data_IF_339957383537
#
_entry.id   IF_339957383537
#
_cell.length_a   1.000
_cell.length_b   1.000
_cell.length_c   1.000
_cell.angle_alpha   90.00
_cell.angle_beta   90.00
_cell.angle_gamma   90.00
#
_symmetry.space_group_name_H-M   'P 1'
#
loop_
_entity.id
_entity.type
_entity.pdbx_description
1 polymer ?
#
# COMPACT_ATOMS: atom_id res chain seq x y z
N UNK A 1 -11.90 5.56 0.59
CA UNK A 1 -11.68 7.02 0.18
C UNK A 1 -10.40 7.91 0.73
N UNK A 2 -10.30 8.55 -0.20
CA UNK A 2 -9.07 9.70 0.16
C UNK A 2 -9.73 10.67 1.89
N UNK A 3 -8.36 10.83 2.21
CA UNK A 3 -8.91 11.78 3.79
C UNK A 3 -8.63 13.44 3.37
N UNK A 4 -9.11 14.27 4.36
CA UNK A 4 -8.26 15.18 3.98
C UNK A 4 -6.66 15.52 4.29
N UNK A 5 -5.95 14.50 5.17
CA UNK A 5 -4.77 15.08 5.17
C UNK A 5 -4.10 14.57 3.82
N UNK A 6 -4.68 13.24 3.04
CA UNK A 6 -3.87 12.42 1.92
C UNK A 6 -4.29 14.07 0.67
N UNK A 7 -5.35 14.22 1.14
CA UNK A 7 -5.55 15.93 0.10
C UNK A 7 -5.03 16.99 0.16
N UNK A 8 -4.56 17.33 1.44
CA UNK A 8 -3.58 18.29 1.98
C UNK A 8 -2.33 18.05 1.58
N UNK A 9 -1.58 16.81 1.64
CA UNK A 9 -0.43 16.53 1.00
C UNK A 9 -0.36 16.79 -0.39
N UNK A 10 -1.23 15.93 -1.22
CA UNK A 10 -1.54 16.43 -2.58
C UNK A 10 -1.47 18.01 -3.18
N UNK A 11 -2.24 18.30 -2.39
CA UNK A 11 -2.48 19.73 -2.78
C UNK A 11 -1.09 20.87 -2.74
N UNK A 12 -0.30 20.51 -1.60
CA UNK A 12 1.12 20.68 -0.89
C UNK A 12 1.88 20.54 -2.15
N UNK A 13 1.59 19.69 -3.14
CA UNK A 13 3.14 19.54 -4.06
C UNK A 13 2.89 20.37 -5.41
N UNK A 14 1.58 21.12 -5.47
CA UNK A 14 1.40 22.34 -6.21
C UNK A 14 2.67 23.42 -5.98
N UNK A 15 2.97 23.60 -7.65
CA UNK A 15 3.95 24.93 -7.84
C UNK A 15 3.59 25.99 -8.30
N UNK A 16 3.96 27.24 -7.86
CA UNK A 16 3.44 28.34 -8.01
C UNK A 16 2.57 28.85 -9.36
N UNK A 17 3.07 27.96 -10.43
CA UNK A 17 2.52 28.16 -11.56
C UNK A 17 1.56 27.13 -12.19
N UNK A 18 1.16 26.17 -10.96
CA UNK A 18 -0.04 25.71 -11.29
C UNK A 18 -0.12 24.05 -11.61
N UNK A 19 1.37 23.67 -12.18
CA UNK A 19 1.71 22.70 -12.37
C UNK A 19 1.84 21.34 -11.21
N UNK A 20 1.72 20.36 -10.59
CA UNK A 20 2.00 19.67 -9.71
C UNK A 20 2.98 18.76 -9.86
N UNK A 21 3.99 18.29 -8.97
CA UNK A 21 4.87 16.73 -8.44
C UNK A 21 3.38 15.68 -8.58
N UNK A 22 4.23 14.66 -8.99
CA UNK A 22 3.32 13.67 -8.33
C UNK A 22 3.87 13.15 -7.27
N UNK A 23 2.32 13.06 -6.00
CA UNK A 23 2.60 12.58 -4.96
C UNK A 23 2.86 11.21 -4.71
N UNK A 24 3.55 10.62 -3.45
CA UNK A 24 3.77 9.38 -3.33
C UNK A 24 2.18 9.13 -2.84
N UNK A 25 1.74 10.01 -2.31
CA UNK A 25 0.41 9.50 -1.60
C UNK A 25 -0.62 8.78 -2.81
N UNK A 26 -0.46 9.82 -4.00
CA UNK A 26 -1.76 9.27 -5.02
C UNK A 26 -0.80 7.56 -5.32
N UNK A 27 -0.06 7.71 -5.13
CA UNK A 27 0.63 6.28 -5.85
C UNK A 27 0.31 5.18 -4.89
N UNK A 28 0.64 5.49 -3.62
CA UNK A 28 0.17 4.20 -3.03
C UNK A 28 -1.47 4.01 -2.46
N UNK A 29 -1.83 5.32 -2.96
CA UNK A 29 -3.32 5.24 -2.64
C UNK A 29 -4.52 4.63 -3.91
N UNK A 30 -3.50 4.40 -5.17
CA UNK A 30 -4.11 3.36 -6.19
C UNK A 30 -3.15 2.06 -6.46
N UNK A 31 -2.36 2.05 -5.70
CA UNK A 31 -1.43 1.04 -6.29
C UNK A 31 -0.49 1.27 -7.31
N UNK A 32 -0.06 2.09 -7.78
CA UNK A 32 0.34 2.47 -8.81
C UNK A 32 2.23 3.07 -8.46
N UNK A 33 3.66 3.07 -9.76
CA UNK A 33 4.49 3.28 -9.42
C UNK A 33 4.71 4.71 -9.65
N UNK A 34 5.60 5.39 -9.09
CA UNK A 34 6.28 6.83 -8.81
C UNK A 34 6.37 6.98 -10.42
N UNK A 35 7.19 6.61 -10.96
CA UNK A 35 7.02 6.35 -12.51
C UNK A 35 5.97 5.64 -12.93
N UNK A 36 4.93 6.14 -13.12
CA UNK A 36 3.84 6.18 -13.93
C UNK A 36 3.75 6.91 -15.67
N UNK A 37 4.72 7.77 -15.43
CA UNK A 37 4.03 8.25 -16.77
C UNK A 37 4.59 7.87 -17.97
N UNK A 38 5.40 7.23 -18.28
CA UNK A 38 5.86 5.94 -19.05
C UNK A 38 4.74 5.17 -18.97
N UNK A 39 4.28 5.11 -18.81
CA UNK A 39 2.68 3.64 -18.92
C UNK A 39 1.61 4.44 -19.41
N UNK A 40 1.02 5.73 -18.52
CA UNK A 40 -0.04 6.33 -18.84
C UNK A 40 0.23 7.14 -20.35
N UNK A 41 1.62 7.46 -20.71
CA UNK A 41 1.39 7.99 -21.96
C UNK A 41 0.81 7.22 -22.82
N UNK A 42 1.00 5.93 -22.93
CA UNK A 42 0.33 4.75 -23.91
C UNK A 42 -1.20 4.44 -24.08
N UNK A 43 -1.81 5.37 -23.86
CA UNK A 43 -3.36 5.71 -23.93
C UNK A 43 -4.28 6.85 -24.41
N UNK A 44 -2.45 7.55 -25.14
CA UNK A 44 -3.33 8.75 -26.29
C UNK A 44 -2.50 8.15 -27.51
N UNK A 45 -2.54 8.91 -28.75
CA UNK A 45 -2.19 8.84 -30.04
C UNK A 45 -1.50 9.80 -30.50
N UNK A 46 -1.55 11.61 -29.10
CA UNK A 46 -1.23 12.88 -29.96
C UNK A 46 0.27 12.55 -29.06
N UNK A 47 1.16 12.88 -30.42
CA UNK A 47 2.51 12.66 -30.15
C UNK A 47 3.05 14.13 -29.52
N UNK A 48 2.47 15.16 -29.85
CA UNK A 48 1.77 16.18 -28.25
C UNK A 48 2.95 15.67 -27.12
N UNK A 49 1.65 14.75 -26.78
CA UNK A 49 1.46 14.26 -24.88
C UNK A 49 2.39 13.12 -25.06
N UNK A 50 3.10 12.71 -26.28
CA UNK A 50 3.91 11.62 -26.05
C UNK A 50 5.86 12.02 -26.05
N UNK A 51 5.94 13.42 -26.49
CA UNK A 51 6.71 14.06 -26.11
C UNK A 51 7.63 14.01 -24.73
N UNK A 52 8.93 14.08 -24.13
CA UNK A 52 9.40 13.85 -23.26
C UNK A 52 9.00 15.08 -22.04
N UNK A 53 8.96 16.66 -22.58
CA UNK A 53 8.77 17.57 -22.26
C UNK A 53 7.00 17.62 -21.79
N UNK A 54 6.51 17.07 -21.97
CA UNK A 54 5.16 16.37 -21.56
C UNK A 54 5.59 15.84 -20.08
N UNK A 55 5.95 15.10 -19.44
CA UNK A 55 5.72 15.15 -18.33
C UNK A 55 5.24 15.58 -17.09
N UNK A 56 5.80 17.53 -16.81
CA UNK A 56 4.99 17.88 -16.29
C UNK A 56 3.11 17.82 -16.11
N UNK A 57 2.92 17.78 -17.49
CA UNK A 57 1.51 17.90 -17.74
C UNK A 57 0.72 16.60 -17.27
N UNK A 58 1.41 15.71 -17.21
CA UNK A 58 1.09 14.44 -16.86
C UNK A 58 1.35 14.12 -16.02
N UNK A 59 1.93 14.41 -14.55
CA UNK A 59 2.07 15.02 -13.45
C UNK A 59 0.79 15.63 -13.21
N UNK A 60 0.52 16.91 -13.78
CA UNK A 60 -0.25 17.92 -13.33
C UNK A 60 -2.05 17.09 -13.54
N UNK A 61 -1.94 16.28 -14.63
CA UNK A 61 -3.21 15.64 -14.97
C UNK A 61 -3.66 14.74 -14.13
N UNK A 62 -2.53 14.05 -13.86
CA UNK A 62 -3.07 12.47 -12.52
C UNK A 62 -3.29 13.74 -11.80
N UNK A 63 -2.46 14.37 -10.84
CA UNK A 63 -2.98 14.78 -9.44
C UNK A 63 -4.20 15.31 -9.79
N UNK A 64 -5.16 16.19 -10.57
CA UNK A 64 -6.76 16.59 -10.80
C UNK A 64 -7.42 15.12 -10.75
N UNK A 65 -7.14 14.50 -11.29
CA UNK A 65 -7.90 13.13 -11.87
C UNK A 65 -8.14 12.58 -10.69
N UNK A 66 -7.40 12.44 -10.19
CA UNK A 66 -6.85 11.56 -8.66
C UNK A 66 -7.89 12.24 -7.67
N UNK A 67 -7.70 13.78 -7.25
CA UNK A 67 -8.54 14.38 -6.29
C UNK A 67 -10.34 14.33 -6.87
N UNK A 68 -10.14 14.75 -8.05
CA UNK A 68 -11.74 14.13 -8.88
C UNK A 68 -12.25 12.99 -8.50
N UNK A 69 -11.47 12.10 -8.83
CA UNK A 69 -12.17 10.96 -8.53
C UNK A 69 -12.17 10.17 -7.16
N UNK A 70 -11.29 10.21 -6.16
CA UNK A 70 -10.84 9.45 -5.15
C UNK A 70 -11.08 10.07 -4.18
N UNK A 71 -10.98 12.11 -4.30
CA UNK A 71 -11.61 12.89 -3.06
C UNK A 71 -12.54 13.65 -3.77
N UNK A 72 -13.67 13.47 -3.86
CA UNK A 72 -14.99 13.97 -4.21
C UNK A 72 -15.45 15.38 -2.95
N UNK A 73 -15.72 14.09 -2.26
CA UNK A 73 -16.07 14.90 -0.87
C UNK A 73 -15.52 16.10 -0.28
N UNK A 74 -13.94 15.78 -0.90
CA UNK A 74 -13.24 17.14 -0.06
C UNK A 74 -12.73 18.31 -0.87
N UNK A 75 -14.00 18.16 -1.95
CA UNK A 75 -13.21 19.37 -3.01
C UNK A 75 -12.89 20.84 -2.78
N UNK A 76 -13.70 21.56 -1.51
CA UNK A 76 -13.61 22.68 -1.07
C UNK A 76 -11.40 22.63 -0.68
N UNK A 77 -10.99 21.51 -0.44
CA UNK A 77 -9.33 21.65 -0.18
C UNK A 77 -8.68 21.40 -1.29
N UNK A 78 -9.44 20.86 -2.73
CA UNK A 78 -8.30 21.23 -3.71
C UNK A 78 -9.54 22.10 -5.41
N UNK A 79 -10.14 22.53 -4.56
CA UNK A 79 -11.06 23.33 -5.98
C UNK A 79 -10.42 24.48 -6.42
N UNK A 80 -9.69 25.29 -5.98
CA UNK A 80 -9.01 26.14 -6.48
C UNK A 80 -7.33 26.16 -6.93
N UNK A 81 -6.67 24.56 -6.30
CA UNK A 81 -5.84 24.38 -6.74
C UNK A 81 -5.98 23.83 -8.05
N UNK A 82 -7.36 23.16 -8.40
CA UNK A 82 -7.76 22.24 -9.56
C UNK A 82 -8.21 23.38 -10.98
N UNK A 83 -8.50 24.75 -10.47
CA UNK A 83 -8.53 25.64 -10.86
C UNK A 83 -7.45 26.08 -11.61
N UNK A 84 -5.94 26.48 -11.08
CA UNK A 84 -4.90 26.62 -11.28
C UNK A 84 -4.05 25.72 -12.19
N UNK A 85 -4.19 24.38 -11.86
CA UNK A 85 -3.51 23.53 -13.07
C UNK A 85 -4.40 23.48 -14.41
N UNK A 86 -5.95 23.61 -14.05
CA UNK A 86 -6.54 23.71 -15.33
C UNK A 86 -5.54 24.48 -16.37
N UNK A 87 -5.61 26.01 -16.06
CA UNK A 87 -5.38 27.16 -16.08
C UNK A 87 -3.92 26.65 -16.57
N UNK A 88 -2.98 26.06 -15.82
CA UNK A 88 -1.68 25.74 -16.55
C UNK A 88 -1.53 25.02 -17.54
N UNK A 89 -2.45 24.03 -17.58
CA UNK A 89 -2.44 22.98 -18.73
C UNK A 89 -3.59 23.63 -20.36
N UNK A 90 -4.21 24.44 -19.55
CA UNK A 90 -4.75 25.39 -20.87
C UNK A 90 -3.51 26.12 -21.70
N UNK A 91 -2.75 27.04 -20.85
CA UNK A 91 -1.56 27.85 -21.55
C UNK A 91 -0.67 26.95 -21.89
N UNK A 92 -0.29 26.04 -21.41
CA UNK A 92 0.97 25.25 -22.13
C UNK A 92 0.74 24.36 -23.26
N UNK A 93 -0.34 23.69 -23.67
CA UNK A 93 -0.98 22.70 -24.57
C UNK A 93 -2.53 22.99 -25.46
N UNK A 94 -2.96 24.16 -24.71
CA UNK A 94 -4.50 24.07 -25.32
C UNK A 94 -5.35 23.80 -24.77
N UNK A 95 -6.46 24.10 -24.85
CA UNK A 95 -7.82 23.56 -23.87
C UNK A 95 -8.22 21.92 -25.06
N UNK A 96 -8.03 21.72 -26.40
CA UNK A 96 -8.22 20.51 -26.96
C UNK A 96 -6.90 19.25 -26.60
N UNK A 97 -5.86 19.68 -26.60
CA UNK A 97 -4.79 18.46 -26.18
C UNK A 97 -4.99 18.25 -24.18
N UNK A 98 -5.58 19.64 -23.60
CA UNK A 98 -5.58 19.47 -22.15
C UNK A 98 -6.45 18.72 -21.69
N UNK A 99 -7.88 18.63 -22.79
CA UNK A 99 -8.48 18.32 -22.09
C UNK A 99 -8.86 16.21 -22.60
N UNK A 100 -8.09 16.07 -23.77
CA UNK A 100 -7.39 14.63 -24.20
C UNK A 100 -6.84 14.08 -23.12
N UNK A 101 -5.71 15.00 -22.27
CA UNK A 101 -4.49 14.41 -21.28
C UNK A 101 -5.18 14.17 -20.28
N UNK A 102 -6.94 15.09 -19.70
CA UNK A 102 -7.24 14.56 -18.51
C UNK A 102 -8.59 13.52 -18.73
N UNK A 103 -9.14 13.49 -20.04
CA UNK A 103 -9.96 11.83 -20.26
C UNK A 103 -8.98 10.78 -19.73
N UNK A 104 -7.95 10.85 -20.51
CA UNK A 104 -6.44 9.55 -20.17
C UNK A 104 -6.36 9.46 -18.98
N UNK A 105 -6.22 10.14 -18.17
CA UNK A 105 -5.74 10.19 -17.07
C UNK A 105 -6.99 9.85 -15.90
N UNK A 106 -8.17 10.56 -16.31
CA UNK A 106 -9.19 10.32 -15.77
C UNK A 106 -9.43 8.75 -16.01
N UNK A 107 -9.41 7.90 -16.42
CA UNK A 107 -9.68 6.78 -17.32
C UNK A 107 -8.46 5.77 -16.31
N UNK A 108 -7.87 6.39 -16.67
CA UNK A 108 -6.27 5.39 -15.95
C UNK A 108 -6.72 5.55 -14.28
N UNK A 109 -7.09 6.77 -13.76
CA UNK A 109 -6.94 6.33 -12.18
C UNK A 109 -8.48 5.92 -11.81
N UNK A 110 -9.83 6.00 -12.79
CA UNK A 110 -11.07 4.94 -12.31
C UNK A 110 -10.27 3.75 -12.76
N UNK A 111 -9.73 2.98 -13.51
CA UNK A 111 -9.36 1.67 -13.65
C UNK A 111 -8.99 1.38 -12.00
N UNK A 112 -7.50 2.10 -12.01
CA UNK A 112 -6.87 2.14 -10.77
C UNK A 112 -7.63 1.65 -9.45
N UNK A 113 -8.51 2.99 -9.41
CA UNK A 113 -9.62 2.56 -8.29
C UNK A 113 -10.07 1.66 -8.31
N UNK A 114 -10.72 1.17 -9.24
CA UNK A 114 -11.52 0.16 -9.25
C UNK A 114 -11.22 -0.84 -9.14
N UNK A 115 -9.71 -1.51 -9.60
CA UNK A 115 -8.98 -2.18 -9.49
C UNK A 115 -9.03 -2.54 -7.65
N UNK A 116 -8.20 -1.52 -7.35
CA UNK A 116 -8.35 -1.57 -5.95
C UNK A 116 -9.53 -1.79 -4.73
N UNK A 117 -10.49 -1.06 -5.20
CA UNK A 117 -11.87 -1.61 -4.49
C UNK A 117 -12.40 -3.50 -4.33
N UNK A 118 -12.17 -3.93 -6.00
CA UNK A 118 -12.23 -4.80 -5.87
C UNK A 118 -11.19 -6.22 -5.11
N UNK A 119 -9.83 -5.64 -5.18
CA UNK A 119 -8.59 -6.26 -4.59
C UNK A 119 -9.61 -6.26 -2.76
N UNK A 120 -10.01 -4.79 -2.38
CA UNK A 120 -10.21 -4.80 -1.20
C UNK A 120 -11.38 -5.48 -0.56
N UNK A 121 -12.49 -5.38 -1.76
CA UNK A 121 -13.71 -6.43 -1.82
C UNK A 121 -13.39 -8.02 -1.08
N UNK A 122 -12.52 -7.87 -2.02
CA UNK A 122 -12.54 -9.60 -2.18
C UNK A 122 -11.34 -9.96 -0.72
N UNK A 123 -10.60 -9.29 -0.34
CA UNK A 123 -9.90 -9.69 1.13
C UNK A 123 -11.13 -9.42 2.17
N UNK A 124 -11.72 -8.62 2.39
CA UNK A 124 -12.71 -8.88 3.17
C UNK A 124 -13.79 -9.22 3.17
N UNK A 125 -14.02 -10.39 1.97
CA UNK A 125 -14.93 -11.50 2.10
C UNK A 125 -14.15 -12.65 2.28
N UNK A 126 -13.00 -13.05 2.18
CA UNK A 126 -11.85 -13.69 2.62
C UNK A 126 -11.42 -13.66 3.56
N UNK A 127 -11.27 -12.74 4.58
CA UNK A 127 -10.24 -12.95 6.10
C UNK A 127 -11.53 -13.53 6.88
N UNK A 128 -12.38 -13.63 6.84
CA UNK A 128 -13.00 -14.77 7.99
C UNK A 128 -12.56 -15.92 7.86
N UNK A 129 -12.68 -16.86 6.28
CA UNK A 129 -12.12 -17.55 6.13
C UNK A 129 -11.05 -18.05 6.14
N UNK A 130 -10.04 -17.37 6.66
CA UNK A 130 -8.46 -17.23 7.09
C UNK A 130 -8.54 -17.50 8.60
N UNK A 131 -9.56 -16.36 9.00
CA UNK A 131 -9.96 -16.83 11.01
C UNK A 131 -10.43 -18.15 11.34
N UNK A 132 -11.78 -18.86 10.62
CA UNK A 132 -11.86 -19.74 10.65
C UNK A 132 -10.98 -20.80 10.14
N UNK A 133 -10.21 -20.97 9.92
CA UNK A 133 -8.97 -22.09 9.10
C UNK A 133 -7.67 -21.98 10.40
N UNK A 134 -7.34 -20.58 11.08
CA UNK A 134 -6.45 -21.17 12.06
C UNK A 134 -7.03 -21.54 13.40
N UNK A 135 -5.97 -22.27 14.00
CA UNK A 135 -6.42 -22.99 15.40
C UNK A 135 -5.39 -21.91 16.33
N UNK A 136 -5.88 -22.82 17.79
CA UNK A 136 -5.30 -22.11 19.02
C UNK A 136 -4.11 -23.08 18.97
N UNK A 137 -3.64 -24.27 18.59
CA UNK A 137 -2.38 -24.74 18.76
C UNK A 137 -1.33 -23.95 17.62
N UNK A 138 -1.69 -23.63 16.88
CA UNK A 138 -0.83 -23.41 16.04
C UNK A 138 -0.18 -21.95 16.36
N UNK A 139 -0.96 -20.65 17.30
CA UNK A 139 -0.94 -19.47 17.94
C UNK A 139 0.21 -19.61 19.21
N UNK A 140 -0.08 -21.41 19.61
CA UNK A 140 0.62 -21.48 21.05
C UNK A 140 1.85 -22.27 20.18
N UNK A 141 2.23 -22.82 19.05
CA UNK A 141 3.25 -23.07 18.62
C UNK A 141 3.89 -21.96 18.02
N UNK A 142 3.71 -20.81 17.61
CA UNK A 142 4.50 -19.87 16.93
C UNK A 142 4.72 -18.89 18.94
N UNK A 143 4.06 -18.89 19.53
CA UNK A 143 4.33 -17.78 20.93
C UNK A 143 5.34 -19.06 21.78
N UNK A 144 4.93 -20.36 21.61
CA UNK A 144 6.58 -20.79 22.64
C UNK A 144 7.88 -20.66 21.36
N UNK A 145 8.22 -20.25 20.06
CA UNK A 145 9.31 -20.13 20.37
C UNK A 145 9.92 -18.17 20.11
N UNK A 146 8.99 -17.66 20.92
CA UNK A 146 9.14 -16.51 21.54
C UNK A 146 10.72 -16.62 22.60
N UNK A 147 11.99 -15.65 22.12
CA UNK A 147 12.95 -15.74 23.07
C UNK A 147 13.13 -15.15 23.79
N UNK A 148 13.89 -15.25 25.10
CA UNK A 148 13.88 -14.05 26.32
C UNK A 148 13.78 -12.42 25.62
N UNK A 149 14.29 -12.08 24.78
CA UNK A 149 14.09 -10.44 24.46
C UNK A 149 13.50 -10.40 23.87
N UNK A 150 12.29 -11.66 23.50
CA UNK A 150 11.02 -11.06 22.74
C UNK A 150 10.88 -11.23 21.56
N UNK A 151 12.03 -11.81 20.54
CA UNK A 151 12.19 -11.56 19.40
C UNK A 151 11.24 -13.11 19.35
N UNK A 152 10.28 -12.85 17.93
CA UNK A 152 9.71 -14.31 17.48
C UNK A 152 10.47 -14.81 16.15
N UNK A 153 10.77 -16.32 16.06
CA UNK A 153 11.62 -16.92 14.85
C UNK A 153 10.32 -17.71 13.74
N UNK A 154 10.65 -16.68 12.58
CA UNK A 154 9.71 -17.49 11.84
C UNK A 154 9.89 -19.20 11.54
N UNK A 155 8.47 -19.66 11.24
CA UNK A 155 9.04 -21.47 11.35
C UNK A 155 8.03 -22.04 10.04
N UNK A 156 7.91 -22.83 9.44
CA UNK A 156 7.04 -23.26 8.92
C UNK A 156 5.60 -23.52 8.90
N UNK A 157 5.33 -23.68 10.51
CA UNK A 157 3.60 -22.92 10.52
C UNK A 157 3.52 -21.94 9.80
N UNK A 158 4.17 -20.60 10.16
CA UNK A 158 2.92 -19.38 9.80
C UNK A 158 3.73 -19.58 8.02
N UNK A 159 5.05 -20.03 7.50
CA UNK A 159 4.85 -19.79 6.29
C UNK A 159 4.46 -21.18 5.16
N UNK A 160 3.78 -21.84 5.97
CA UNK A 160 2.86 -23.08 5.04
C UNK A 160 1.14 -21.91 5.02
N UNK A 161 0.65 -21.88 6.25
CA UNK A 161 -0.35 -20.78 6.15
C UNK A 161 -0.14 -19.75 5.16
N UNK A 162 0.64 -19.26 4.66
CA UNK A 162 1.29 -18.19 3.66
C UNK A 162 1.54 -18.73 2.24
N UNK A 163 1.60 -20.31 2.30
CA UNK A 163 1.41 -20.40 1.19
C UNK A 163 3.19 -20.49 0.55
N UNK A 164 4.06 -20.32 1.10
CA UNK A 164 5.37 -19.18 1.04
C UNK A 164 6.65 -19.83 1.52
N UNK A 165 8.02 -19.75 1.35
CA UNK A 165 8.85 -20.67 2.13
C UNK A 165 9.00 -18.55 2.83
N UNK A 166 9.74 -19.16 3.75
CA UNK A 166 10.26 -18.04 4.79
C UNK A 166 11.09 -17.15 4.15
N UNK A 167 12.23 -17.39 2.88
CA UNK A 167 13.34 -16.18 2.74
C UNK A 167 12.17 -15.47 1.42
N UNK A 168 11.79 -15.85 0.67
CA UNK A 168 10.50 -15.37 -0.22
C UNK A 168 9.35 -14.44 0.72
N UNK A 169 9.24 -14.83 2.43
CA UNK A 169 8.61 -13.76 2.62
C UNK A 169 9.59 -12.68 3.37
N UNK A 170 10.34 -12.94 3.88
CA UNK A 170 11.14 -11.98 4.30
C UNK A 170 11.81 -10.64 3.18
N UNK A 171 12.51 -11.59 2.03
CA UNK A 171 12.96 -10.66 1.26
C UNK A 171 11.57 -9.94 0.40
N UNK A 172 10.37 -10.25 0.29
CA UNK A 172 9.32 -9.50 0.14
C UNK A 172 9.07 -8.29 0.94
N UNK A 173 8.93 -8.29 2.02
CA UNK A 173 8.87 -7.08 3.05
C UNK A 173 10.09 -6.41 3.15
N UNK A 174 11.31 -6.82 3.11
CA UNK A 174 12.44 -6.46 2.71
C UNK A 174 12.64 -5.32 1.58
N UNK A 175 11.66 -5.55 0.72
CA UNK A 175 11.42 -5.22 -0.77
C UNK A 175 10.78 -3.85 -0.75
N UNK A 176 9.56 -4.24 -0.03
CA UNK A 176 8.33 -3.82 0.21
C UNK A 176 8.72 -2.46 1.16
N UNK A 177 9.27 -2.82 2.03
CA UNK A 177 9.37 -1.25 3.28
C UNK A 177 9.97 0.06 2.52
N UNK A 178 9.85 1.26 2.21
CA UNK A 178 10.79 2.26 2.21
C UNK A 178 11.55 2.62 3.03
N UNK A 179 11.48 2.90 4.44
CA UNK A 179 12.20 3.29 5.08
C UNK A 179 13.97 2.59 4.90
N UNK A 180 14.83 2.92 4.72
CA UNK A 180 16.32 2.28 4.44
C UNK A 180 16.51 1.32 5.54
N UNK A 181 16.34 2.12 6.96
CA UNK A 181 16.86 1.09 7.80
C UNK A 181 16.48 -0.29 8.10
N UNK A 182 15.40 -0.58 7.31
CA UNK A 182 14.64 -1.88 7.51
C UNK A 182 15.10 -2.54 6.34
N UNK A 183 15.81 -1.90 5.59
CA UNK A 183 16.30 -2.87 4.37
C UNK A 183 18.10 -3.69 4.38
N UNK A 184 18.27 -3.80 6.04
CA UNK A 184 19.61 -4.34 6.32
C UNK A 184 19.19 -5.87 6.75
N UNK A 185 19.99 -6.42 6.31
CA UNK A 185 20.05 -7.85 6.44
C UNK A 185 20.38 -8.51 8.51
N UNK A 186 20.36 -7.16 9.06
CA UNK A 186 20.61 -7.28 10.47
C UNK A 186 19.25 -6.68 11.00
N UNK A 187 18.09 -6.88 10.04
CA UNK A 187 16.77 -6.86 10.54
C UNK A 187 16.07 -8.33 10.26
N UNK A 188 16.66 -9.08 9.68
CA UNK A 188 16.15 -10.20 9.40
C UNK A 188 14.93 -10.63 10.81
N UNK A 189 15.44 -10.88 11.94
CA UNK A 189 14.83 -11.30 13.37
C UNK A 189 13.49 -10.50 13.51
N UNK A 190 13.85 -8.48 13.02
CA UNK A 190 12.35 -7.75 13.38
C UNK A 190 11.44 -8.23 12.22
N UNK A 191 12.16 -8.59 11.30
CA UNK A 191 11.05 -8.96 10.03
C UNK A 191 10.28 -10.05 10.23
N UNK A 192 10.98 -10.89 10.62
CA UNK A 192 10.13 -12.85 10.85
C UNK A 192 9.35 -12.50 12.54
N UNK A 193 9.53 -11.41 13.06
CA UNK A 193 8.84 -10.72 14.26
C UNK A 193 7.32 -10.16 13.59
N UNK A 194 7.42 -9.16 12.73
CA UNK A 194 6.53 -8.65 12.26
C UNK A 194 5.64 -9.66 11.48
N UNK A 195 6.18 -10.77 11.12
CA UNK A 195 5.51 -11.31 10.70
C UNK A 195 4.25 -12.32 11.07
N UNK A 196 5.30 -12.88 12.10
CA UNK A 196 4.65 -13.47 13.22
C UNK A 196 3.38 -12.69 14.08
N UNK A 197 3.65 -11.37 14.33
CA UNK A 197 2.85 -10.25 14.93
C UNK A 197 1.33 -10.21 14.25
N UNK A 198 1.75 -10.28 12.84
CA UNK A 198 0.89 -10.00 11.68
C UNK A 198 -0.12 -11.17 11.73
N UNK A 199 0.39 -12.38 11.45
CA UNK A 199 -0.30 -13.62 11.58
C UNK A 199 -1.65 -13.88 12.73
N UNK A 200 -0.75 -13.23 14.21
CA UNK A 200 -1.75 -13.93 14.65
C UNK A 200 -2.45 -12.58 15.31
N UNK A 201 -2.24 -11.31 14.91
CA UNK A 201 -3.36 -10.60 14.89
C UNK A 201 -4.30 -10.63 13.56
N UNK A 202 -3.75 -10.56 12.42
CA UNK A 202 -4.88 -10.91 11.54
C UNK A 202 -5.98 -12.20 11.07
N UNK A 203 -4.38 -13.26 11.46
CA UNK A 203 -5.54 -14.42 10.81
C UNK A 203 -5.99 -14.84 11.92
N UNK A 204 -5.04 -15.23 13.16
CA UNK A 204 -5.67 -15.89 14.48
C UNK A 204 -6.24 -15.41 15.65
N UNK A 205 -6.75 -13.80 14.78
CA UNK A 205 -7.43 -12.91 16.26
C UNK A 205 -8.53 -12.99 17.05
N UNK A 206 -9.29 -14.50 16.97
CA UNK A 206 -10.14 -15.11 17.95
C UNK A 206 -9.61 -15.70 19.10
N UNK A 207 -7.75 -16.01 19.13
CA UNK A 207 -7.38 -16.74 20.19
C UNK A 207 -6.72 -15.66 20.83
N UNK A 208 -6.80 -13.96 20.71
CA UNK A 208 -5.93 -13.31 21.80
C UNK A 208 -5.39 -13.36 22.76
N UNK A 209 -6.17 -14.25 23.68
CA UNK A 209 -5.72 -14.18 25.22
C UNK A 209 -4.65 -15.65 25.20
N UNK A 210 -4.32 -16.33 24.27
CA UNK A 210 -3.33 -17.45 23.87
C UNK A 210 -1.98 -16.54 23.46
N UNK A 211 -2.20 -15.03 23.09
CA UNK A 211 -0.91 -14.71 22.27
C UNK A 211 -0.80 -13.33 22.98
N UNK A 212 -1.81 -12.75 23.47
CA UNK A 212 -1.68 -11.34 23.68
C UNK A 212 -0.03 -11.02 24.72
N UNK A 213 -0.20 -11.71 25.87
CA UNK A 213 1.58 -11.22 26.31
C UNK A 213 2.61 -11.16 25.56
N UNK A 214 2.26 -12.49 24.96
CA UNK A 214 3.76 -12.51 23.97
C UNK A 214 3.77 -11.22 22.90
N UNK A 215 2.99 -11.03 22.44
CA UNK A 215 2.65 -10.33 21.64
C UNK A 215 3.13 -8.74 21.77
N UNK A 216 2.67 -8.80 23.30
CA UNK A 216 3.46 -7.38 23.87
C UNK A 216 4.66 -7.43 23.89
N UNK A 217 5.14 -8.48 24.52
CA UNK A 217 6.64 -8.12 24.48
C UNK A 217 7.45 -8.42 22.98
N UNK A 218 7.10 -9.18 22.15
CA UNK A 218 7.19 -9.30 20.87
C UNK A 218 6.82 -6.84 20.21
N UNK A 219 6.36 -7.08 20.69
CA UNK A 219 6.02 -4.84 20.21
C UNK A 219 7.20 -4.10 20.64
N UNK A 220 7.52 -4.57 21.85
CA UNK A 220 8.70 -3.81 22.61
C UNK A 220 10.11 -4.39 22.57
N UNK A 221 10.28 -5.52 21.86
CA UNK A 221 11.32 -5.88 20.97
C UNK A 221 11.56 -5.13 19.93
N UNK A 222 10.59 -5.22 19.07
CA UNK A 222 10.03 -4.38 18.17
C UNK A 222 11.00 -2.99 18.30
N UNK A 223 10.24 -2.14 18.91
CA UNK A 223 10.45 -0.84 19.53
C UNK A 223 11.78 -0.48 19.77
N UNK A 224 12.33 -1.61 20.46
CA UNK A 224 14.01 -1.65 21.09
C UNK A 224 14.58 -1.50 19.98
N UNK A 225 14.59 -2.40 19.28
CA UNK A 225 15.92 -3.15 17.89
C UNK A 225 15.63 -2.15 16.76
N UNK A 226 14.33 -1.40 16.60
CA UNK A 226 14.07 -0.38 15.53
C UNK A 226 14.55 1.44 15.97
N UNK A 227 14.12 1.29 17.03
CA UNK A 227 14.48 2.66 17.49
C UNK A 227 13.98 3.82 17.05
N UNK A 228 13.00 3.81 15.83
CA UNK A 228 12.05 4.46 14.90
C UNK A 228 10.43 4.43 14.97
N UNK A 229 9.97 5.14 15.61
CA UNK A 229 8.63 4.65 15.46
C UNK A 229 8.13 4.74 14.01
N UNK A 230 8.49 5.68 13.56
CA UNK A 230 8.10 5.19 11.73
C UNK A 230 7.94 4.84 11.10
N UNK A 231 9.49 4.15 11.14
CA UNK A 231 10.04 2.51 10.36
C UNK A 231 9.24 1.34 11.01
N UNK A 232 8.77 1.19 12.42
CA UNK A 232 8.11 0.10 13.10
C UNK A 232 6.66 -0.04 12.83
N UNK A 233 6.22 1.32 12.62
CA UNK A 233 4.83 1.85 12.00
C UNK A 233 4.78 0.85 10.57
N UNK A 234 5.88 1.63 9.67
CA UNK A 234 5.71 0.94 8.58
C UNK A 234 5.83 -0.83 8.17
N UNK A 235 7.00 -1.05 8.83
CA UNK A 235 7.19 -2.58 9.09
C UNK A 235 6.20 -3.53 9.42
N UNK A 236 5.32 -3.24 10.52
CA UNK A 236 4.06 -3.85 10.80
C UNK A 236 3.58 -3.56 10.03
N UNK A 237 2.50 -2.57 9.34
CA UNK A 237 1.65 -2.20 8.23
C UNK A 237 2.09 -3.46 7.06
N UNK A 238 3.17 -3.45 6.87
CA UNK A 238 3.28 -3.64 5.72
C UNK A 238 3.48 -5.51 5.93
N UNK A 239 3.78 -5.90 7.12
CA UNK A 239 3.44 -7.14 7.42
C UNK A 239 2.17 -7.52 7.74
N UNK A 240 1.52 -6.41 8.15
CA UNK A 240 -0.07 -6.68 8.22
C UNK A 240 -0.50 -6.90 6.41
N UNK A 241 -0.25 -6.47 5.53
CA UNK A 241 -0.75 -6.22 4.80
C UNK A 241 -0.73 -7.67 3.80
N UNK A 242 1.17 -7.59 3.91
CA UNK A 242 1.01 -9.13 3.53
C UNK A 242 0.28 -10.21 4.08
N UNK A 243 0.42 -10.63 4.97
CA UNK A 243 -0.06 -11.97 5.49
C UNK A 243 -1.51 -12.08 4.83
N UNK A 244 -2.63 -10.66 4.87
CA UNK A 244 -3.97 -10.64 5.11
C UNK A 244 -3.52 -11.12 3.45
N UNK A 245 -2.95 -10.57 2.59
CA UNK A 245 -2.84 -10.68 0.82
C UNK A 245 -2.40 -12.09 0.66
N UNK A 246 -1.30 -13.04 1.17
CA UNK A 246 -0.91 -14.20 0.93
C UNK A 246 -1.85 -14.96 1.67
N UNK A 247 -3.03 -15.02 2.86
CA UNK A 247 -3.69 -15.62 3.43
C UNK A 247 -4.86 -15.85 2.99
N UNK A 248 -5.64 -14.69 1.85
CA UNK A 248 -6.73 -14.61 1.46
C UNK A 248 -6.67 -15.23 0.02
N UNK A 249 -5.19 -14.29 -0.59
CA UNK A 249 -5.57 -15.35 -1.56
C UNK A 249 -5.20 -16.78 -1.53
N UNK A 250 -4.64 -17.84 -0.47
CA UNK A 250 -5.02 -18.56 -0.23
C UNK A 250 -6.30 -19.32 -0.81
N UNK A 251 -7.05 -19.12 0.58
CA UNK A 251 -8.18 -19.31 1.00
C UNK A 251 -9.42 -19.84 -0.47
N UNK A 252 -8.91 -18.09 -0.97
CA UNK A 252 -9.78 -17.82 -2.52
C UNK A 252 -9.19 -19.10 -3.52
N UNK A 253 -7.61 -19.46 -3.60
CA UNK A 253 -7.60 -20.76 -4.67
C UNK A 253 -8.20 -22.22 -4.03
N UNK A 254 -8.11 -22.54 -2.66
CA UNK A 254 -8.49 -23.39 -2.25
C UNK A 254 -10.09 -23.71 -2.50
N UNK A 255 -10.96 -22.33 -2.26
CA UNK A 255 -12.43 -22.21 -2.96
C UNK A 255 -12.63 -22.63 -3.81
N UNK A 256 -11.83 -22.53 -5.09
CA UNK A 256 -12.16 -22.60 -6.65
C UNK A 256 -11.67 -23.87 -6.86
N UNK A 257 -11.10 -24.78 -5.79
CA UNK A 257 -10.81 -26.80 -6.11
C UNK A 257 -12.17 -27.13 -5.82
N UNK A 258 -12.91 -26.82 -4.92
CA UNK A 258 -14.02 -27.31 -4.27
C UNK A 258 -15.16 -27.13 -5.61
#
# INVERSE_FOLDING_TARGET
>A
SATPEKCNDIVSKQKDDGSFEISETICEEIEIPVDVVPVVKKCTQNEKLKSPESEPWWKTALALSYLKIAAPHHKKLWEDKSKKARDYLSKQIGDKDAKELLDCTDKYVVDNVTKKVDKDHKKAAALPLVQESASPEKCEEIVSKQKDDGCIELDDSVCNELDTPKENIINTIQRNVKNDKLKTPERKSSLETAVNLAYLKKAASQYGDLWNDKYNKAREYLSKQIGDKNAEEELIKCADDYVVDKATDKVIEEKKLE
#
